data_IF_902856941895
#
_entry.id   IF_902856941895
#
_cell.length_a   1.000
_cell.length_b   1.000
_cell.length_c   1.000
_cell.angle_alpha   90.00
_cell.angle_beta   90.00
_cell.angle_gamma   90.00
#
_symmetry.space_group_name_H-M   'P 1'
#
loop_
_entity.id
_entity.type
_entity.pdbx_description
1 polymer ?
#
# COMPACT_ATOMS: atom_id res chain seq x y z
N UNK A 1 11.88 -22.41 0.75
CA UNK A 1 10.99 -21.95 1.82
C UNK A 1 11.57 -22.14 3.04
N UNK A 2 11.82 -20.80 4.17
CA UNK A 2 12.35 -21.68 5.25
C UNK A 2 11.03 -21.84 6.48
N UNK A 3 11.61 -22.60 7.27
CA UNK A 3 10.59 -23.43 8.31
C UNK A 3 9.66 -22.24 8.92
N UNK A 4 8.28 -22.37 9.10
CA UNK A 4 7.88 -21.75 9.60
C UNK A 4 8.37 -21.17 11.07
N UNK A 5 9.07 -21.99 11.95
CA UNK A 5 9.61 -21.18 13.47
C UNK A 5 10.54 -20.17 12.99
N UNK A 6 11.36 -20.15 12.09
CA UNK A 6 12.35 -19.41 11.16
C UNK A 6 11.42 -18.26 10.93
N UNK A 7 10.18 -18.08 10.20
CA UNK A 7 9.40 -16.82 10.08
C UNK A 7 8.95 -16.20 10.81
N UNK A 8 8.89 -17.15 11.77
CA UNK A 8 8.36 -16.51 13.19
C UNK A 8 9.20 -15.81 14.26
N UNK A 9 10.37 -16.12 14.04
CA UNK A 9 11.28 -15.59 15.13
C UNK A 9 11.57 -14.61 14.24
N UNK A 10 11.92 -14.48 12.72
CA UNK A 10 12.18 -12.99 12.41
C UNK A 10 10.62 -12.48 12.09
N UNK A 11 9.65 -12.60 12.42
CA UNK A 11 8.69 -11.48 12.80
C UNK A 11 8.74 -11.41 14.29
N UNK A 12 8.73 -11.57 15.08
CA UNK A 12 8.87 -11.01 16.90
C UNK A 12 10.16 -10.30 17.07
N UNK A 13 11.49 -10.52 16.16
CA UNK A 13 12.12 -9.77 16.29
C UNK A 13 12.12 -8.33 15.26
N UNK A 14 11.78 -8.70 14.13
CA UNK A 14 11.78 -7.67 13.29
C UNK A 14 9.97 -6.66 13.40
N UNK A 15 9.16 -7.54 13.57
CA UNK A 15 8.06 -5.83 13.43
C UNK A 15 7.99 -5.12 14.70
N UNK A 16 8.51 -4.62 14.48
CA UNK A 16 8.84 -3.30 15.38
C UNK A 16 8.69 -2.11 14.73
N UNK A 17 7.86 -0.70 15.35
CA UNK A 17 7.71 0.41 15.01
C UNK A 17 9.78 0.98 14.62
N UNK A 18 10.27 0.49 15.68
CA UNK A 18 11.79 1.42 15.22
C UNK A 18 12.10 1.24 14.36
N UNK A 19 12.13 -0.65 13.67
CA UNK A 19 12.43 -0.78 12.34
C UNK A 19 12.06 0.26 10.97
N UNK A 20 10.80 0.86 11.31
CA UNK A 20 10.17 1.16 10.45
C UNK A 20 10.79 2.26 9.56
N UNK A 21 11.31 3.44 10.25
CA UNK A 21 12.17 4.44 9.43
C UNK A 21 13.18 4.04 8.75
N UNK A 22 13.75 4.54 7.54
CA UNK A 22 12.43 5.10 6.45
C UNK A 22 11.72 4.85 6.02
N UNK A 23 10.21 4.60 5.88
CA UNK A 23 9.37 4.21 5.23
C UNK A 23 8.40 5.41 5.12
N UNK A 24 7.08 5.27 4.30
CA UNK A 24 6.07 6.23 4.10
C UNK A 24 5.16 6.23 4.84
N UNK A 25 4.76 4.53 5.19
CA UNK A 25 4.19 3.87 6.30
C UNK A 25 4.38 4.88 7.97
N UNK A 26 5.65 5.57 7.74
CA UNK A 26 5.76 5.95 8.94
C UNK A 26 4.92 7.55 9.11
N UNK A 27 4.66 8.07 8.01
CA UNK A 27 3.88 9.25 8.42
C UNK A 27 2.11 9.18 8.33
N UNK A 28 2.04 7.73 8.58
CA UNK A 28 0.90 7.64 9.22
C UNK A 28 0.16 7.62 10.27
N UNK A 29 1.71 7.45 10.77
CA UNK A 29 1.30 7.33 12.87
C UNK A 29 1.34 8.37 13.29
N UNK A 30 1.76 9.69 12.30
CA UNK A 30 1.07 10.84 13.05
C UNK A 30 -0.60 11.44 12.79
N UNK A 31 -1.27 10.79 12.59
CA UNK A 31 -3.00 10.84 12.20
C UNK A 31 -3.21 9.77 13.21
N UNK A 32 -4.00 10.16 14.50
CA UNK A 32 -4.81 9.55 15.11
C UNK A 32 -6.05 9.13 14.57
N UNK A 33 -6.67 9.94 13.98
CA UNK A 33 -8.12 10.04 13.21
C UNK A 33 -7.96 9.10 12.37
N UNK A 34 -9.21 7.94 12.48
CA UNK A 34 -8.58 6.98 11.43
C UNK A 34 -9.02 7.96 9.64
N UNK A 35 -10.14 8.44 9.20
CA UNK A 35 -10.69 8.90 8.11
C UNK A 35 -8.74 9.85 7.44
N UNK A 36 -8.59 10.66 8.23
CA UNK A 36 -6.95 11.44 7.65
C UNK A 36 -6.00 10.32 7.68
N UNK A 37 -5.79 9.20 8.47
CA UNK A 37 -5.16 8.15 8.10
C UNK A 37 -5.49 7.03 7.10
N UNK A 38 -6.24 6.80 6.67
CA UNK A 38 -6.93 6.58 5.27
C UNK A 38 -6.54 7.24 4.09
N UNK A 39 -6.44 8.47 4.43
CA UNK A 39 -6.21 9.59 3.34
C UNK A 39 -5.25 9.74 2.77
N UNK A 40 -3.89 10.13 4.56
CA UNK A 40 -2.67 10.21 4.07
C UNK A 40 -1.97 8.67 3.44
N UNK A 41 -2.65 7.23 4.44
CA UNK A 41 -1.98 5.82 4.04
C UNK A 41 -2.35 5.70 2.55
N UNK A 42 -3.34 6.05 1.44
CA UNK A 42 -3.41 5.75 0.38
C UNK A 42 -2.45 7.09 -0.87
N UNK A 43 -2.04 7.94 -0.22
CA UNK A 43 -1.48 9.15 -0.62
C UNK A 43 0.30 8.11 -0.55
N UNK A 44 0.30 7.96 0.67
CA UNK A 44 1.63 7.38 0.78
C UNK A 44 2.19 6.15 -0.08
N UNK A 45 1.14 5.08 -0.12
CA UNK A 45 1.12 4.08 -0.95
C UNK A 45 1.06 4.35 -2.34
N UNK A 46 0.88 5.18 -3.04
CA UNK A 46 0.41 5.52 -4.53
C UNK A 46 1.53 6.13 -4.57
N UNK A 47 2.35 7.14 -3.63
CA UNK A 47 4.06 7.68 -3.94
C UNK A 47 5.25 6.79 -3.78
N UNK A 48 4.81 5.44 -3.14
CA UNK A 48 5.42 4.32 -2.73
C UNK A 48 6.30 3.57 -3.93
N UNK A 49 7.07 4.67 -4.38
CA UNK A 49 7.70 4.40 -5.63
C UNK A 49 9.02 5.49 -5.68
N UNK A 50 10.06 4.64 -6.27
CA UNK A 50 11.87 5.48 -6.02
C UNK A 50 12.45 5.19 -4.77
N UNK A 51 13.00 6.39 -4.85
CA UNK A 51 13.94 6.50 -3.54
C UNK A 51 13.42 6.91 -2.20
N UNK A 52 13.55 5.98 -1.35
CA UNK A 52 12.77 6.47 -0.12
C UNK A 52 12.92 7.93 0.72
N UNK A 53 13.95 8.55 0.23
CA UNK A 53 13.89 10.17 0.60
C UNK A 53 13.55 10.87 -0.12
N UNK A 54 13.57 10.63 -1.42
CA UNK A 54 12.63 10.94 -2.27
C UNK A 54 10.93 10.98 -1.85
N UNK A 55 10.88 9.97 -1.98
CA UNK A 55 9.21 9.73 -1.61
C UNK A 55 8.97 10.46 0.07
N UNK A 56 9.33 11.06 1.00
CA UNK A 56 9.25 11.02 2.67
C UNK A 56 9.36 12.43 1.91
N UNK A 57 9.86 13.04 0.99
CA UNK A 57 9.82 14.58 0.83
C UNK A 57 8.71 15.34 -0.08
N UNK A 58 8.41 14.21 -1.07
CA UNK A 58 7.04 14.62 -2.07
C UNK A 58 6.13 14.24 -0.84
N UNK A 59 5.76 13.24 0.34
CA UNK A 59 4.85 13.14 0.76
C UNK A 59 4.49 14.39 2.01
N UNK A 60 5.66 15.25 2.45
CA UNK A 60 5.89 16.25 3.15
C UNK A 60 5.55 17.20 2.45
N UNK A 61 5.97 17.76 1.26
CA UNK A 61 4.90 18.72 0.29
C UNK A 61 3.43 18.32 0.64
N UNK A 62 3.13 16.87 0.05
CA UNK A 62 1.41 17.13 -0.41
C UNK A 62 0.89 17.49 1.13
N UNK A 63 1.26 16.52 1.99
CA UNK A 63 0.63 16.52 3.83
C UNK A 63 0.86 18.20 4.32
N UNK A 64 1.49 19.09 4.21
CA UNK A 64 1.65 20.09 4.02
C UNK A 64 0.64 21.04 3.35
N UNK A 65 0.57 21.33 2.07
CA UNK A 65 -0.47 21.34 1.59
C UNK A 65 -2.25 21.56 1.67
N UNK A 66 -2.29 19.99 2.16
CA UNK A 66 -4.15 19.53 3.18
C UNK A 66 -3.98 19.84 3.89
N UNK A 67 -3.18 20.69 5.13
CA UNK A 67 -3.04 20.51 6.43
C UNK A 67 -3.30 19.63 7.32
N UNK A 68 -3.95 19.93 8.69
CA UNK A 68 -4.18 18.74 9.66
C UNK A 68 -5.16 17.87 9.76
N UNK A 69 -5.97 17.82 8.74
CA UNK A 69 -6.97 17.42 8.69
C UNK A 69 -7.22 17.20 7.07
N UNK A 70 -6.42 15.96 6.32
CA UNK A 70 -6.17 15.74 5.10
C UNK A 70 -7.34 15.20 4.40
N UNK A 71 -8.68 14.08 4.94
CA UNK A 71 -9.35 13.75 4.74
C UNK A 71 -10.79 15.07 4.46
N UNK A 72 -10.59 15.99 5.25
CA UNK A 72 -11.77 16.89 5.30
C UNK A 72 -11.56 18.05 3.97
N UNK A 73 -10.26 17.93 4.42
CA UNK A 73 -9.33 18.93 3.24
C UNK A 73 -9.96 18.54 1.76
N UNK A 74 -9.58 17.08 1.65
CA UNK A 74 -10.20 16.28 0.20
C UNK A 74 -11.80 16.57 0.11
N UNK A 75 -12.84 15.85 1.17
CA UNK A 75 -13.96 16.09 0.91
C UNK A 75 -13.99 16.97 0.74
N UNK A 76 -14.32 18.66 1.18
CA UNK A 76 -14.91 19.54 0.80
C UNK A 76 -13.74 20.50 0.15
N UNK A 77 -12.50 20.33 -0.21
CA UNK A 77 -11.90 21.09 -1.12
C UNK A 77 -12.81 21.34 -2.84
N UNK A 78 -12.81 22.48 -3.44
CA UNK A 78 -13.15 22.42 -4.76
C UNK A 78 -11.73 21.58 -5.69
N UNK A 79 -12.29 21.45 -6.94
CA UNK A 79 -11.16 21.00 -7.94
C UNK A 79 -9.99 21.78 -7.73
N UNK A 80 -10.51 23.48 -7.77
CA UNK A 80 -9.30 24.71 -7.68
C UNK A 80 -8.37 24.69 -6.79
N UNK A 81 -8.80 24.42 -5.19
CA UNK A 81 -8.15 24.42 -4.18
C UNK A 81 -6.95 23.35 -4.59
N UNK A 82 -7.92 21.74 -4.88
CA UNK A 82 -6.94 21.16 -5.05
C UNK A 82 -5.96 20.96 -5.81
N UNK A 83 -5.95 21.81 -7.34
CA UNK A 83 -4.72 22.09 -7.93
C UNK A 83 -3.95 22.98 -7.53
N UNK A 84 -4.35 24.26 -6.76
CA UNK A 84 -3.64 24.71 -6.19
C UNK A 84 -2.53 23.96 -5.12
N UNK A 85 -3.07 23.29 -4.31
CA UNK A 85 -2.25 22.09 -3.22
C UNK A 85 -1.68 21.65 -3.70
N UNK A 86 -1.43 20.90 -5.04
CA UNK A 86 -0.91 20.07 -6.03
C UNK A 86 0.41 20.75 -6.76
N UNK A 87 0.34 22.83 -6.57
CA UNK A 87 0.74 23.19 -7.75
C UNK A 87 2.42 23.07 -7.34
N UNK A 88 2.91 23.06 -8.24
CA UNK A 88 4.93 22.70 -8.41
C UNK A 88 5.66 21.75 -7.46
N UNK A 89 4.07 20.77 -7.49
CA UNK A 89 4.23 19.23 -7.26
C UNK A 89 5.25 17.96 -8.28
N UNK A 90 6.11 17.82 -7.99
CA UNK A 90 7.50 16.83 -8.91
C UNK A 90 7.86 15.97 -7.92
N UNK A 91 7.41 14.81 -8.52
CA UNK A 91 8.16 12.69 -8.12
C UNK A 91 7.91 12.34 -9.40
N UNK A 92 9.14 12.38 -9.68
CA UNK A 92 10.05 11.45 -10.59
C UNK A 92 9.02 11.72 -12.30
N UNK A 93 8.04 10.80 -12.45
CA UNK A 93 7.32 11.09 -13.88
C UNK A 93 5.89 11.55 -13.20
N UNK A 94 5.35 11.76 -12.11
CA UNK A 94 4.00 12.52 -11.44
C UNK A 94 4.50 13.68 -11.46
N UNK A 95 3.94 14.34 -12.06
CA UNK A 95 3.53 16.26 -11.91
C UNK A 95 2.65 16.66 -10.96
N UNK A 96 2.27 17.52 -11.17
CA UNK A 96 1.32 18.16 -10.37
C UNK A 96 0.04 18.05 -10.86
N UNK A 97 -0.65 17.69 -12.15
CA UNK A 97 -1.43 17.43 -12.90
C UNK A 97 -2.31 15.77 -12.29
N UNK A 98 -1.48 14.91 -12.78
CA UNK A 98 -1.76 13.55 -12.13
C UNK A 98 -2.07 13.86 -10.56
N UNK A 99 -0.87 13.86 -9.82
CA UNK A 99 -1.63 14.54 -8.42
C UNK A 99 -2.84 15.17 -7.86
N UNK A 100 -2.73 16.41 -8.92
CA UNK A 100 -4.43 17.00 -8.54
C UNK A 100 -5.40 15.80 -8.86
N UNK A 101 -5.53 15.54 -10.52
CA UNK A 101 -6.34 14.30 -10.60
C UNK A 101 -6.58 13.24 -9.39
N UNK A 102 -5.64 12.59 -8.85
CA UNK A 102 -5.76 11.93 -8.18
C UNK A 102 -6.58 12.43 -6.60
N UNK A 103 -6.11 13.39 -6.03
CA UNK A 103 -6.47 13.78 -5.04
C UNK A 103 -7.97 14.29 -5.23
N UNK A 104 -8.79 14.83 -6.33
CA UNK A 104 -9.80 14.90 -6.64
C UNK A 104 -10.74 13.52 -6.73
N UNK A 105 -10.56 12.56 -7.42
CA UNK A 105 -10.82 10.99 -7.32
C UNK A 105 -10.69 10.91 -5.98
N UNK A 106 -9.75 11.10 -5.04
CA UNK A 106 -9.85 10.24 -3.76
C UNK A 106 -10.84 11.44 -2.82
N UNK A 107 -11.06 12.77 -2.96
CA UNK A 107 -12.13 13.67 -2.63
C UNK A 107 -13.36 12.76 -2.79
N UNK A 108 -13.93 12.61 -4.12
CA UNK A 108 -14.87 12.30 -4.77
C UNK A 108 -15.84 10.93 -4.07
N UNK A 109 -14.43 9.53 -3.95
CA UNK A 109 -14.48 9.14 -2.81
C UNK A 109 -15.15 9.00 -1.55
N UNK A 110 -14.56 10.12 -0.63
CA UNK A 110 -14.92 10.28 0.12
C UNK A 110 -16.07 11.29 0.69
N UNK A 111 -16.90 11.86 -1.16
CA UNK A 111 -18.40 12.70 -0.85
C UNK A 111 -19.00 10.85 -0.91
N UNK A 112 -18.64 10.26 -1.90
CA UNK A 112 -19.84 9.42 -2.23
C UNK A 112 -20.09 8.00 -1.33
N UNK A 113 -18.79 7.83 -0.78
CA UNK A 113 -18.62 6.42 -0.05
C UNK A 113 -18.94 6.88 1.75
N UNK A 114 -18.69 8.40 1.88
CA UNK A 114 -18.10 8.88 2.98
C UNK A 114 -16.61 8.40 3.86
N UNK A 115 -16.27 7.08 3.68
CA UNK A 115 -14.73 6.95 3.94
C UNK A 115 -14.30 5.92 2.70
N UNK A 116 -13.06 5.90 2.38
CA UNK A 116 -12.07 5.16 1.56
C UNK A 116 -12.80 3.30 1.84
N UNK A 117 -12.34 3.41 3.33
CA UNK A 117 -13.35 1.81 3.53
C UNK A 117 -14.41 1.77 2.67
N UNK A 118 -15.32 2.24 3.23
CA UNK A 118 -16.65 2.19 2.51
C UNK A 118 -16.34 2.09 1.15
N UNK A 119 -15.34 2.99 0.09
CA UNK A 119 -15.61 2.90 -1.34
C UNK A 119 -14.89 1.53 -1.79
N UNK A 120 -14.04 0.61 -1.09
CA UNK A 120 -12.87 -0.31 -1.05
C UNK A 120 -13.93 -1.71 -0.96
N UNK A 121 -15.13 -1.79 0.36
CA UNK A 121 -15.92 -2.24 0.34
C UNK A 121 -16.88 -2.92 -0.29
N UNK A 122 -17.14 -1.38 -1.19
CA UNK A 122 -18.25 -1.59 -2.26
C UNK A 122 -18.01 -2.15 -3.48
N UNK A 123 -16.28 -2.14 -3.57
CA UNK A 123 -15.88 -3.55 -4.66
C UNK A 123 -15.47 -4.79 -4.38
N UNK A 124 -15.66 -5.36 -3.22
CA UNK A 124 -16.00 -6.61 -2.67
C UNK A 124 -17.06 -7.29 -3.06
N UNK A 125 -17.00 -8.35 -3.28
CA UNK A 125 -18.29 -9.03 -3.98
C UNK A 125 -18.07 -10.64 -3.01
N UNK A 126 -19.37 -11.68 -2.88
CA UNK A 126 -19.45 -12.71 -2.19
C UNK A 126 -18.81 -13.67 -3.05
N UNK A 127 -18.04 -14.32 -2.33
CA UNK A 127 -17.57 -15.49 -2.82
C UNK A 127 -15.51 -14.94 -3.06
N UNK A 128 -14.89 -13.83 -3.53
CA UNK A 128 -13.76 -13.48 -3.23
C UNK A 128 -12.96 -13.87 -2.70
N UNK A 129 -12.11 -14.65 -2.85
CA UNK A 129 -11.25 -15.48 -1.68
C UNK A 129 -9.95 -14.65 -1.18
N UNK A 130 -9.74 -13.56 -2.04
CA UNK A 130 -9.03 -12.10 -2.08
C UNK A 130 -9.26 -11.07 -2.53
N UNK A 131 -8.50 -10.22 -1.60
CA UNK A 131 -8.89 -8.73 -2.28
C UNK A 131 -8.54 -7.98 -3.58
N UNK A 132 -7.47 -9.15 -4.28
CA UNK A 132 -7.62 -8.86 -5.90
C UNK A 132 -8.39 -8.09 -6.77
N UNK A 133 -9.83 -8.97 -6.62
CA UNK A 133 -10.81 -8.81 -7.67
C UNK A 133 -11.25 -6.99 -7.22
N UNK A 134 -11.75 -6.99 -5.99
CA UNK A 134 -11.61 -5.23 -5.28
C UNK A 134 -10.13 -4.73 -5.38
N UNK A 135 -9.70 -4.68 -5.20
CA UNK A 135 -8.29 -4.15 -5.80
C UNK A 135 -8.27 -3.29 -7.38
N UNK A 136 -8.97 -4.47 -8.24
CA UNK A 136 -8.80 -3.73 -9.79
C UNK A 136 -9.93 -2.83 -10.13
N UNK A 137 -11.15 -3.34 -9.04
CA UNK A 137 -12.59 -2.35 -9.43
C UNK A 137 -12.10 -0.98 -8.87
N UNK A 138 -11.37 -1.17 -7.54
CA UNK A 138 -11.22 0.06 -7.02
C UNK A 138 -9.82 0.79 -7.62
N UNK A 139 -8.94 0.70 -7.99
CA UNK A 139 -8.40 1.45 -8.84
C UNK A 139 -8.93 2.36 -9.93
N UNK A 140 -9.91 1.66 -10.92
CA UNK A 140 -10.69 2.11 -11.65
C UNK A 140 -11.59 3.35 -11.39
N UNK A 141 -11.82 3.09 -10.11
CA UNK A 141 -12.69 4.42 -9.37
C UNK A 141 -11.56 5.33 -9.14
N UNK A 142 -10.52 5.10 -8.59
CA UNK A 142 -9.64 6.45 -8.18
C UNK A 142 -8.64 6.29 -9.65
N UNK A 143 -9.34 6.04 -10.79
CA UNK A 143 -8.22 6.82 -11.60
C UNK A 143 -9.33 7.15 -12.83
N UNK A 144 -10.91 7.29 -12.52
CA UNK A 144 -11.77 7.49 -13.72
C UNK A 144 -11.53 8.24 -14.98
N UNK A 145 -10.28 8.81 -15.51
CA UNK A 145 -10.03 9.00 -16.67
C UNK A 145 -8.87 7.84 -17.16
N UNK A 146 -8.78 6.62 -16.33
CA UNK A 146 -7.79 5.21 -17.19
C UNK A 146 -6.15 5.72 -16.55
N UNK A 147 -5.25 6.48 -17.52
CA UNK A 147 -3.62 6.24 -17.20
C UNK A 147 -3.77 7.19 -15.91
N UNK A 148 -3.32 6.61 -14.79
CA UNK A 148 -2.21 7.78 -13.83
C UNK A 148 -0.83 6.57 -13.51
N UNK A 149 0.02 7.80 -13.78
CA UNK A 149 1.15 7.72 -12.19
C UNK A 149 1.17 7.23 -11.66
N UNK A 150 -0.08 7.68 -10.34
CA UNK A 150 -0.09 7.29 -9.33
C UNK A 150 -0.64 5.75 -8.75
N UNK A 151 -1.69 5.62 -9.76
CA UNK A 151 -2.45 4.42 -9.53
C UNK A 151 -2.40 3.49 -10.88
N UNK A 152 -2.13 2.48 -10.99
CA UNK A 152 -1.87 1.55 -12.01
C UNK A 152 -3.13 1.16 -12.45
N UNK A 153 -3.27 0.91 -14.24
CA UNK A 153 -4.16 0.26 -14.52
C UNK A 153 -4.70 -0.91 -14.79
N UNK A 154 -6.29 -0.72 -14.21
CA UNK A 154 -7.25 -1.56 -14.15
C UNK A 154 -6.60 -2.87 -14.93
N UNK A 155 -6.98 -2.13 -16.43
CA UNK A 155 -6.50 -3.28 -17.43
C UNK A 155 -4.90 -3.55 -17.72
N UNK A 156 -3.97 -3.24 -17.42
CA UNK A 156 -2.63 -3.07 -17.60
C UNK A 156 -2.02 -4.67 -16.85
N UNK A 157 -2.46 -5.45 -16.55
CA UNK A 157 -1.82 -6.44 -15.74
C UNK A 157 -0.99 -6.64 -15.10
N UNK A 158 -0.98 -4.89 -14.22
CA UNK A 158 -0.58 -4.69 -13.13
C UNK A 158 -0.67 -6.03 -11.54
N UNK A 159 0.34 -5.92 -10.84
CA UNK A 159 0.51 -6.75 -10.05
C UNK A 159 -0.18 -6.15 -8.41
N UNK A 160 -1.03 -4.38 -8.83
CA UNK A 160 -1.32 -3.81 -8.07
C UNK A 160 -0.89 -3.24 -6.96
N UNK A 161 0.52 -3.77 -6.64
CA UNK A 161 1.62 -3.66 -5.50
C UNK A 161 1.64 -2.27 -4.37
N UNK A 162 1.30 -1.42 -5.03
CA UNK A 162 1.16 0.17 -4.26
C UNK A 162 -0.32 -0.61 -3.59
N UNK A 163 -1.29 -0.86 -4.13
CA UNK A 163 -2.98 -0.73 -3.16
C UNK A 163 -2.58 -1.95 -2.33
N UNK A 164 -1.92 -2.97 -2.87
CA UNK A 164 -1.45 -4.59 -1.71
C UNK A 164 -1.04 -3.64 -0.74
N UNK A 165 -0.12 -3.02 -0.52
CA UNK A 165 0.70 -2.33 0.33
C UNK A 165 -0.22 -1.31 1.36
N UNK A 166 -0.98 -0.78 1.01
CA UNK A 166 -2.31 0.35 1.03
C UNK A 166 -2.86 -1.01 1.88
N UNK A 167 -3.89 -1.75 1.24
CA UNK A 167 -4.55 -2.10 2.19
C UNK A 167 -3.89 -3.47 3.11
N UNK A 168 -2.66 -3.82 3.17
CA UNK A 168 -1.50 -4.67 4.27
C UNK A 168 -1.91 -3.63 5.35
N UNK A 169 -1.66 -1.91 5.46
CA UNK A 169 -1.93 -1.09 6.53
C UNK A 169 -2.86 -1.09 7.06
N UNK A 170 -4.41 -0.94 6.34
CA UNK A 170 -5.57 -0.87 6.76
C UNK A 170 -6.06 -1.72 7.07
N UNK A 171 -5.94 -2.99 6.68
CA UNK A 171 -6.42 -4.45 7.37
C UNK A 171 -5.93 -5.21 7.92
N UNK A 172 -4.58 -5.20 8.34
CA UNK A 172 -3.67 -5.75 9.67
C UNK A 172 -3.45 -4.70 10.86
N UNK A 173 -3.12 -5.40 11.90
CA UNK A 173 -2.93 -4.61 13.13
C UNK A 173 -1.96 -4.99 13.81
N UNK A 174 -1.30 -4.45 13.55
CA UNK A 174 0.24 -5.14 14.72
C UNK A 174 0.99 -3.68 15.08
N UNK A 175 2.33 -4.09 15.43
CA UNK A 175 3.35 -3.31 15.91
C UNK A 175 3.63 -1.83 14.79
N UNK A 176 3.48 -2.58 14.03
CA UNK A 176 3.59 -2.12 12.73
C UNK A 176 2.79 -1.64 11.70
N UNK A 177 1.78 -2.50 11.59
CA UNK A 177 0.50 -1.95 10.71
C UNK A 177 -0.63 -1.41 11.48
N UNK A 178 -1.33 -0.40 11.05
CA UNK A 178 -2.00 0.64 11.68
C UNK A 178 -3.53 0.06 12.26
N UNK A 179 -4.10 -1.01 11.05
CA UNK A 179 -5.21 -1.43 11.07
C UNK A 179 -6.69 -0.88 11.43
N UNK A 180 -6.84 0.05 10.51
CA UNK A 180 -8.09 1.11 10.99
C UNK A 180 -9.22 0.14 10.26
N UNK A 181 -9.29 -0.42 9.22
CA UNK A 181 -9.96 -1.33 8.30
C UNK A 181 -10.77 -2.61 8.79
N UNK A 182 -11.93 -2.99 8.79
CA UNK A 182 -13.06 -3.81 9.28
C UNK A 182 -13.19 -4.48 7.99
N UNK A 183 -13.71 -4.17 6.65
CA UNK A 183 -14.50 -4.67 5.56
C UNK A 183 -13.94 -6.07 4.96
N UNK A 184 -12.56 -6.43 5.16
CA UNK A 184 -12.47 -7.84 5.11
C UNK A 184 -10.86 -8.07 6.23
N UNK A 185 -11.05 -9.84 5.91
CA UNK A 185 -10.49 -10.21 7.13
C UNK A 185 -8.68 -9.94 6.63
N UNK A 186 -7.52 -10.26 7.45
CA UNK A 186 -6.14 -10.53 6.77
C UNK A 186 -5.73 -11.40 5.78
N UNK A 187 -6.61 -12.58 5.62
CA UNK A 187 -6.84 -13.65 5.43
C UNK A 187 -7.10 -13.53 3.64
N UNK A 188 -7.51 -12.44 3.34
CA UNK A 188 -7.55 -12.18 2.35
C UNK A 188 -6.88 -11.33 1.37
N UNK A 189 -6.02 -10.58 1.87
CA UNK A 189 -4.89 -9.79 1.52
C UNK A 189 -3.82 -10.77 0.43
N UNK A 190 -3.48 -10.10 -0.46
CA UNK A 190 -2.39 -10.49 -1.37
C UNK A 190 -1.35 -9.68 -1.16
N UNK A 191 -0.06 -10.75 -1.35
CA UNK A 191 1.58 -9.91 -1.54
C UNK A 191 2.13 -8.61 -2.22
N UNK A 192 2.33 -8.01 -1.29
CA UNK A 192 2.47 -6.99 -1.98
C UNK A 192 4.29 -7.08 -2.71
N UNK A 193 4.28 -7.21 -3.93
CA UNK A 193 5.14 -7.60 -4.97
C UNK A 193 5.99 -6.74 -5.66
N UNK A 194 6.97 -6.22 -4.74
CA UNK A 194 8.64 -5.18 -4.78
C UNK A 194 9.44 -6.22 -5.21
N UNK A 195 10.36 -5.76 -5.47
CA UNK A 195 11.43 -6.16 -6.47
C UNK A 195 12.15 -6.89 -5.07
N UNK A 196 12.63 -6.55 -3.78
CA UNK A 196 13.05 -7.40 -2.49
C UNK A 196 12.18 -8.87 -2.76
N UNK A 197 11.20 -8.55 -2.59
CA UNK A 197 9.43 -10.13 -1.98
C UNK A 197 9.98 -10.71 -3.31
N UNK A 198 10.06 -9.90 -4.67
CA UNK A 198 10.46 -11.13 -6.02
C UNK A 198 11.55 -11.51 -5.62
N UNK A 199 12.92 -10.81 -5.34
CA UNK A 199 14.09 -11.82 -4.98
C UNK A 199 14.22 -13.11 -4.34
N UNK A 200 13.52 -12.77 -3.24
CA UNK A 200 13.13 -13.57 -1.71
C UNK A 200 12.71 -14.95 -2.07
N UNK A 201 11.18 -14.50 -3.06
CA UNK A 201 10.38 -15.55 -3.41
C UNK A 201 11.20 -16.03 -4.75
N UNK A 202 11.75 -16.05 -5.57
CA UNK A 202 12.73 -16.53 -6.91
C UNK A 202 13.75 -17.29 -6.17
N UNK A 203 14.08 -16.74 -4.92
CA UNK A 203 15.46 -17.69 -4.46
C UNK A 203 14.99 -19.09 -3.22
N UNK A 204 13.48 -18.65 -2.88
CA UNK A 204 12.96 -19.21 -1.88
C UNK A 204 12.55 -20.91 -3.09
N UNK A 205 12.40 -20.52 -4.12
CA UNK A 205 11.42 -20.94 -5.04
C UNK A 205 10.36 -21.37 -4.68
N UNK A 206 9.56 -19.91 -4.87
CA UNK A 206 8.24 -20.06 -4.79
C UNK A 206 7.30 -19.81 -5.81
N UNK A 207 7.70 -19.14 -6.83
CA UNK A 207 7.53 -18.94 -7.83
C UNK A 207 8.83 -19.25 -8.93
N UNK A 208 8.12 -19.68 -10.26
CA UNK A 208 9.36 -19.84 -11.33
C UNK A 208 9.18 -18.75 -12.50
N UNK A 209 7.99 -17.81 -12.44
CA UNK A 209 7.65 -16.93 -13.17
C UNK A 209 8.66 -15.35 -13.04
N UNK A 210 8.91 -14.84 -14.36
CA UNK A 210 10.05 -13.84 -14.49
C UNK A 210 8.86 -12.61 -14.37
N UNK A 211 7.47 -12.09 -14.62
CA UNK A 211 6.82 -11.26 -14.98
C UNK A 211 6.36 -10.57 -13.21
N UNK A 212 6.31 -9.80 -13.13
CA UNK A 212 5.50 -9.60 -11.94
C UNK A 212 3.83 -9.01 -11.80
N UNK A 213 3.42 -10.06 -12.39
CA UNK A 213 1.85 -10.05 -12.27
C UNK A 213 0.90 -10.05 -10.97
N UNK A 214 -0.33 -10.00 -11.55
CA UNK A 214 -1.41 -11.05 -10.72
C UNK A 214 -0.99 -12.37 -10.41
N UNK A 215 -0.68 -13.40 -11.27
CA UNK A 215 -0.60 -14.82 -11.23
C UNK A 215 0.65 -14.58 -10.19
N UNK A 216 1.79 -14.12 -10.61
CA UNK A 216 2.87 -14.20 -9.34
C UNK A 216 2.52 -13.98 -8.18
N UNK A 217 1.46 -12.25 -8.28
CA UNK A 217 1.03 -12.03 -6.13
C UNK A 217 0.35 -12.96 -5.86
N UNK A 218 -0.39 -14.20 -6.78
CA UNK A 218 -1.64 -14.86 -6.34
C UNK A 218 -0.50 -16.44 -5.80
N UNK A 219 0.26 -16.87 -6.74
CA UNK A 219 1.53 -17.66 -6.49
C UNK A 219 1.89 -17.71 -5.36
N UNK A 220 2.47 -16.73 -4.78
CA UNK A 220 3.49 -16.21 -3.50
C UNK A 220 2.39 -16.10 -2.63
N UNK A 221 1.45 -15.29 -2.57
CA UNK A 221 0.43 -15.41 -1.23
C UNK A 221 0.02 -16.61 -0.99
N UNK A 222 -0.10 -17.55 -2.03
CA UNK A 222 -0.42 -19.13 -1.78
C UNK A 222 0.76 -19.95 -0.92
N UNK A 223 1.62 -19.59 -1.00
CA UNK A 223 2.51 -20.25 -0.86
C UNK A 223 3.06 -19.42 0.43
N UNK A 224 2.54 -18.68 1.34
CA UNK A 224 2.65 -17.86 2.58
C UNK A 224 1.29 -18.15 3.23
N UNK A 225 0.06 -18.23 2.58
CA UNK A 225 -1.36 -18.88 3.05
C UNK A 225 -0.88 -20.32 3.65
N UNK A 226 -0.15 -21.31 2.96
CA UNK A 226 0.20 -22.94 3.27
C UNK A 226 1.05 -22.48 4.59
N UNK A 227 1.63 -21.43 5.33
CA UNK A 227 2.43 -21.66 6.21
C UNK A 227 1.29 -20.52 7.64
N UNK A 228 0.85 -19.61 7.31
CA UNK A 228 -0.30 -18.79 7.62
C UNK A 228 -1.92 -18.25 7.27
N UNK A 229 -2.13 -19.17 7.23
CA UNK A 229 -3.50 -18.95 6.34
C UNK A 229 -4.79 -18.10 6.88
N UNK A 230 -4.16 -17.69 7.81
CA UNK A 230 -4.89 -16.26 8.57
C UNK A 230 -4.68 -15.00 8.20
N UNK A 231 -3.09 -14.77 8.07
CA UNK A 231 -2.47 -13.60 7.68
C UNK A 231 -1.16 -14.66 6.70
N UNK A 232 -1.75 -13.87 5.21
CA UNK A 232 -0.26 -14.94 3.95
C UNK A 232 0.30 -13.70 3.85
N UNK A 233 0.50 -12.34 4.50
CA UNK A 233 0.99 -11.34 4.15
C UNK A 233 1.69 -10.66 5.36
N UNK A 234 1.53 -11.32 6.47
CA UNK A 234 2.48 -11.49 8.02
C UNK A 234 3.83 -10.66 7.68
N UNK A 235 4.55 -11.56 6.86
CA UNK A 235 6.35 -11.58 6.86
C UNK A 235 6.31 -10.52 5.62
N UNK A 236 5.46 -10.07 4.87
CA UNK A 236 6.11 -9.02 3.87
C UNK A 236 7.26 -7.64 4.61
N UNK A 237 6.65 -7.27 5.64
CA UNK A 237 7.38 -6.14 6.36
C UNK A 237 8.94 -6.87 6.38
N UNK A 238 8.85 -7.52 7.46
CA UNK A 238 10.00 -8.34 8.19
C UNK A 238 11.01 -8.50 6.94
N UNK A 239 10.28 -9.40 5.49
CA UNK A 239 11.43 -9.84 4.75
C UNK A 239 11.94 -8.52 3.93
N UNK A 240 11.03 -8.03 3.44
CA UNK A 240 11.81 -6.88 2.45
C UNK A 240 12.43 -5.95 3.09
N UNK A 241 12.63 -5.26 4.69
CA UNK A 241 13.09 -4.48 5.63
C UNK A 241 14.26 -4.97 5.42
N UNK A 242 15.05 -6.00 5.79
CA UNK A 242 16.39 -6.66 5.19
C UNK A 242 17.21 -6.00 4.41
N UNK A 243 16.16 -6.27 3.45
CA UNK A 243 17.03 -5.38 1.85
C UNK A 243 16.82 -3.64 1.53
N UNK A 244 16.13 -3.25 2.13
CA UNK A 244 16.25 -1.83 2.39
C UNK A 244 17.57 -1.15 3.44
N UNK A 245 17.85 -2.34 4.33
CA UNK A 245 18.68 -1.47 5.21
C UNK A 245 20.31 -2.09 5.12
N UNK A 246 20.93 -1.98 4.64
CA UNK A 246 22.55 -2.43 4.05
C UNK A 246 23.11 -2.59 5.64
N UNK A 247 22.65 -2.29 7.06
CA UNK A 247 23.36 -2.38 8.26
C UNK A 247 23.00 -3.43 9.06
N UNK A 248 21.74 -3.75 8.76
CA UNK A 248 20.82 -5.16 8.95
C UNK A 248 21.52 -6.36 8.47
N UNK A 249 22.78 -6.71 8.83
CA UNK A 249 23.15 -8.09 8.45
C UNK A 249 22.19 -8.94 9.35
N UNK A 250 21.83 -9.72 8.43
CA UNK A 250 21.09 -10.94 9.13
C UNK A 250 22.01 -12.01 8.68
N UNK A 251 23.34 -12.53 9.60
CA UNK A 251 23.99 -13.77 9.27
C UNK A 251 22.90 -14.85 9.20
N UNK A 252 22.49 -15.43 8.01
CA UNK A 252 21.72 -16.37 8.02
C UNK A 252 23.04 -17.62 8.34
N UNK A 253 22.68 -19.07 8.83
CA UNK A 253 23.24 -19.93 9.42
C UNK A 253 23.05 -21.55 8.04
#
# INVERSE_FOLDING_TARGET
>A
MPDVRALERLYQLGNRREFVHPDPLETLYEYPHDEDREAVGLIAACLAYGRVAQILRSLRFVLSSLGSHPAQFLRSATAAEIKRAAAGFRHRFTDEADLAHFLIAVGQLLRDFGSLEKSFSSCICPGDTTTFPAVRKWAAMLAPRGRSSLVPDADGGSAFKRLHLYLRWMLRKDDVDPGCWNCAPPSMLVMPLDTHMCQIAKSWRLTMRSSMDETMALEITGRFRDVRPDDPVRYDFVLTRFGINPGATVHWV
#
